data_IF_318229157107
#
_entry.id   IF_318229157107
#
_cell.length_a   1.000
_cell.length_b   1.000
_cell.length_c   1.000
_cell.angle_alpha   90.00
_cell.angle_beta   90.00
_cell.angle_gamma   90.00
#
_symmetry.space_group_name_H-M   'P 1'
#
loop_
_entity.id
_entity.type
_entity.pdbx_description
1 polymer ?
#
# COMPACT_ATOMS: atom_id res chain seq x y z
N UNK A 1 -11.44 6.20 -5.17
CA UNK A 1 -10.43 6.95 -3.87
C UNK A 1 -9.67 4.96 -4.03
N UNK A 2 -8.32 5.73 -3.31
CA UNK A 2 -7.35 4.75 -3.05
C UNK A 2 -7.02 4.62 -1.87
N UNK A 3 -6.83 3.78 -0.79
CA UNK A 3 -6.38 3.67 0.06
C UNK A 3 -5.52 2.65 0.46
N UNK A 4 -4.51 3.12 1.75
CA UNK A 4 -3.42 2.06 2.27
C UNK A 4 -4.40 2.25 3.70
N UNK A 5 -4.40 0.55 3.94
CA UNK A 5 -5.02 -0.01 4.90
C UNK A 5 -4.23 -1.47 5.56
N UNK A 6 -2.56 -0.81 6.13
CA UNK A 6 -2.13 -1.65 6.62
C UNK A 6 -2.57 -2.48 7.90
N UNK A 7 -3.23 -1.40 8.45
CA UNK A 7 -3.31 -1.64 10.27
C UNK A 7 -4.53 -2.86 10.00
N UNK A 8 -5.63 -2.70 9.40
CA UNK A 8 -6.66 -4.02 9.04
C UNK A 8 -6.28 -5.25 8.32
N UNK A 9 -5.16 -5.23 7.77
CA UNK A 9 -4.44 -6.51 7.36
C UNK A 9 -3.55 -7.26 8.09
N UNK A 10 -2.74 -6.16 8.80
CA UNK A 10 -2.06 -6.78 10.22
C UNK A 10 -3.07 -7.72 11.21
N UNK A 11 -4.30 -6.79 11.82
CA UNK A 11 -5.25 -7.16 12.34
C UNK A 11 -6.41 -8.29 12.38
N UNK A 12 -6.08 -8.91 10.78
CA UNK A 12 -6.80 -9.40 9.59
C UNK A 12 -8.43 -9.07 9.83
N UNK A 13 -8.92 -7.92 10.01
CA UNK A 13 -9.83 -7.33 9.94
C UNK A 13 -10.14 -6.68 8.40
N UNK A 14 -9.78 -6.87 6.94
CA UNK A 14 -9.25 -6.53 6.13
C UNK A 14 -10.68 -7.12 5.21
N UNK A 15 -11.04 -8.35 5.74
CA UNK A 15 -12.00 -8.79 4.75
C UNK A 15 -13.48 -8.77 5.81
N UNK A 16 -13.75 -8.19 6.90
CA UNK A 16 -14.74 -7.52 7.15
C UNK A 16 -15.13 -6.62 6.60
N UNK A 17 -13.63 -5.38 6.56
CA UNK A 17 -13.98 -3.86 5.78
C UNK A 17 -14.32 -3.88 4.40
N UNK A 18 -13.89 -5.43 3.90
CA UNK A 18 -14.31 -5.35 2.46
C UNK A 18 -15.99 -5.77 2.09
N UNK A 19 -16.51 -6.88 3.19
CA UNK A 19 -18.12 -7.20 3.09
C UNK A 19 -18.18 -5.97 3.48
N UNK A 20 -18.02 -5.14 4.38
CA UNK A 20 -19.35 -3.80 5.12
C UNK A 20 -19.26 -3.07 3.48
N UNK A 21 -18.42 -2.73 3.29
CA UNK A 21 -18.30 -1.98 1.30
C UNK A 21 -19.18 -2.55 0.64
N UNK A 22 -19.04 -4.16 0.42
CA UNK A 22 -19.55 -4.31 -0.70
C UNK A 22 -20.80 -4.70 -0.11
N UNK A 23 -21.66 -4.17 0.86
CA UNK A 23 -23.45 -4.24 1.50
C UNK A 23 -23.93 -3.00 1.13
N UNK A 24 -23.03 -2.07 0.86
CA UNK A 24 -23.48 -0.74 0.50
C UNK A 24 -23.05 -0.20 -0.89
N UNK A 25 -22.83 -1.17 -1.66
CA UNK A 25 -22.80 -1.34 -3.27
C UNK A 25 -21.58 -0.91 -3.71
N UNK A 26 -20.08 -1.02 -2.80
CA UNK A 26 -19.22 -0.43 -2.97
C UNK A 26 -17.99 -1.80 -3.36
N UNK A 27 -17.18 -1.35 -4.69
CA UNK A 27 -16.21 -2.24 -4.71
C UNK A 27 -15.16 -2.18 -4.07
N UNK A 28 -14.27 -3.49 -3.42
CA UNK A 28 -13.06 -3.00 -3.24
C UNK A 28 -11.75 -4.32 -3.46
N UNK A 29 -10.86 -3.57 -4.45
CA UNK A 29 -9.95 -4.37 -4.74
C UNK A 29 -8.59 -3.90 -4.61
N UNK A 30 -7.70 -4.46 -4.76
CA UNK A 30 -6.35 -4.60 -4.20
C UNK A 30 -5.35 -4.23 -5.44
N UNK A 31 -5.00 -2.91 -5.33
CA UNK A 31 -3.84 -2.04 -6.16
C UNK A 31 -3.16 -3.12 -6.87
N UNK A 32 -2.23 -4.11 -6.39
CA UNK A 32 -1.27 -5.06 -6.97
C UNK A 32 -1.23 -6.61 -6.82
N UNK A 33 -2.10 -6.83 -7.66
CA UNK A 33 -2.13 -8.75 -7.54
C UNK A 33 -2.82 -9.33 -7.99
N UNK A 34 -3.28 -10.24 -8.87
CA UNK A 34 -3.73 -10.53 -9.82
C UNK A 34 -4.60 -12.17 -9.14
N UNK A 35 -5.77 -12.10 -8.59
CA UNK A 35 -6.54 -12.36 -7.94
C UNK A 35 -6.13 -13.00 -6.15
N UNK A 36 -5.17 -12.47 -5.44
CA UNK A 36 -4.90 -12.52 -4.64
C UNK A 36 -4.46 -11.28 -3.47
N UNK A 37 -4.41 -11.51 -2.28
CA UNK A 37 -4.48 -10.93 -1.31
C UNK A 37 -3.14 -9.34 -1.52
N UNK A 38 -3.51 -8.00 -1.74
CA UNK A 38 -2.68 -6.95 -2.66
C UNK A 38 -1.48 -7.22 -1.88
N UNK A 39 0.02 -6.75 -2.12
CA UNK A 39 0.95 -6.90 -1.14
C UNK A 39 1.44 -5.62 -1.01
N UNK A 40 1.12 -4.77 -0.86
CA UNK A 40 0.97 -3.37 -0.95
C UNK A 40 -0.07 -2.98 0.44
N UNK A 41 -0.59 -3.54 0.67
CA UNK A 41 -2.26 -3.47 1.60
C UNK A 41 -2.34 -1.89 0.67
N UNK A 42 -2.66 -1.46 -0.50
CA UNK A 42 -3.47 -0.60 -0.86
C UNK A 42 -4.32 -1.42 -2.14
N UNK A 43 -5.85 -0.80 -1.66
CA UNK A 43 -7.21 -1.18 -2.10
C UNK A 43 -7.99 0.12 -2.58
N UNK A 44 -8.23 -0.09 -3.90
CA UNK A 44 -8.98 1.50 -4.23
C UNK A 44 -10.20 0.35 -4.01
N UNK A 45 -10.79 1.43 -3.82
CA UNK A 45 -12.07 1.77 -3.34
C UNK A 45 -13.52 2.25 -4.81
N UNK A 46 -14.66 1.76 -5.00
CA UNK A 46 -15.01 2.51 -6.35
C UNK A 46 -16.51 1.83 -6.29
N UNK A 47 -17.42 2.79 -6.32
CA UNK A 47 -18.98 3.05 -6.66
C UNK A 47 -19.41 1.46 -7.55
N UNK A 48 -20.46 0.72 -7.21
CA UNK A 48 -21.50 -0.10 -8.24
C UNK A 48 -22.21 0.55 -8.92
N UNK A 49 -22.92 1.26 -7.69
CA UNK A 49 -24.23 1.64 -8.51
C UNK A 49 -24.29 2.43 -9.84
N UNK A 50 -24.79 2.87 -10.69
CA UNK A 50 -24.89 3.73 -11.91
C UNK A 50 -26.23 3.83 -12.11
N UNK A 51 -27.05 3.38 -12.24
CA UNK A 51 -28.58 3.87 -13.16
C UNK A 51 -29.29 3.82 -11.93
N UNK A 52 -29.96 5.03 -11.41
CA UNK A 52 -31.45 5.23 -10.42
C UNK A 52 -30.66 6.16 -9.39
N UNK A 53 -29.56 6.72 -9.34
CA UNK A 53 -28.99 7.91 -8.43
C UNK A 53 -28.48 8.88 -9.29
N UNK A 54 -28.05 10.23 -8.87
CA UNK A 54 -27.51 11.02 -9.44
C UNK A 54 -26.15 10.84 -8.93
N UNK A 55 -25.22 11.89 -9.44
CA UNK A 55 -23.55 11.48 -9.21
C UNK A 55 -23.20 12.25 -8.06
N UNK A 56 -24.06 13.42 -7.60
CA UNK A 56 -23.81 14.00 -6.91
C UNK A 56 -24.33 12.73 -5.04
N UNK A 57 -25.03 12.13 -5.10
CA UNK A 57 -25.27 10.83 -4.08
C UNK A 57 -25.04 10.22 -3.66
N UNK A 58 -24.18 9.76 -5.05
CA UNK A 58 -22.98 8.77 -5.46
C UNK A 58 -21.54 8.99 -4.67
N UNK A 59 -21.18 10.48 -4.91
CA UNK A 59 -20.40 11.07 -4.50
C UNK A 59 -20.34 11.06 -2.63
N UNK A 60 -21.80 11.74 -2.56
CA UNK A 60 -21.69 11.62 -0.58
C UNK A 60 -21.77 10.64 -0.13
N UNK A 61 -22.76 9.49 -0.57
CA UNK A 61 -22.52 7.93 -0.22
C UNK A 61 -21.01 7.64 0.05
N UNK A 62 -20.64 7.67 -1.42
CA UNK A 62 -19.10 7.14 -1.77
C UNK A 62 -17.90 7.53 -0.16
N UNK A 63 -18.41 9.01 -0.26
CA UNK A 63 -17.20 9.85 1.17
C UNK A 63 -17.68 9.33 1.89
N UNK A 64 -18.66 9.33 2.60
CA UNK A 64 -19.01 8.85 4.30
C UNK A 64 -18.76 7.02 4.02
N UNK A 65 -18.93 6.68 3.16
CA UNK A 65 -18.14 5.33 3.26
C UNK A 65 -16.51 5.34 3.45
N UNK A 66 -15.89 5.77 2.61
CA UNK A 66 -14.33 5.99 2.89
C UNK A 66 -14.11 6.51 3.97
N UNK A 67 -14.85 7.83 4.63
CA UNK A 67 -14.26 8.36 5.73
C UNK A 67 -14.64 7.34 6.89
N UNK A 68 -15.58 6.18 7.00
CA UNK A 68 -16.13 5.21 8.08
C UNK A 68 -14.54 4.41 7.80
N UNK A 69 -14.01 3.56 6.85
CA UNK A 69 -13.01 3.00 6.29
C UNK A 69 -11.79 3.59 7.21
N UNK A 70 -11.29 4.70 6.59
CA UNK A 70 -10.45 5.85 7.27
C UNK A 70 -10.56 5.69 8.85
N UNK A 71 -11.55 5.97 8.68
CA UNK A 71 -11.60 5.99 10.72
C UNK A 71 -10.99 4.55 11.21
N UNK A 72 -11.83 3.60 10.85
CA UNK A 72 -11.34 2.16 11.27
C UNK A 72 -9.63 1.97 10.90
N UNK A 73 -9.01 2.20 9.93
CA UNK A 73 -7.71 2.36 9.80
C UNK A 73 -6.99 2.85 10.56
N UNK A 74 -7.25 3.96 11.36
CA UNK A 74 -6.65 4.94 12.37
C UNK A 74 -6.99 4.39 13.54
N UNK A 75 -8.08 4.08 13.76
CA UNK A 75 -8.15 3.11 15.24
C UNK A 75 -7.37 1.88 15.35
N UNK A 76 -7.56 1.12 14.39
CA UNK A 76 -6.57 -0.11 14.25
C UNK A 76 -5.11 0.01 14.33
N UNK A 77 -4.37 1.68 13.77
CA UNK A 77 -3.23 1.58 14.07
C UNK A 77 -2.99 2.21 15.29
N UNK A 78 -3.75 2.63 16.12
CA UNK A 78 -3.32 3.52 17.27
C UNK A 78 -3.48 2.28 18.05
N UNK A 79 -4.15 0.96 18.20
CA UNK A 79 -4.43 -0.38 19.14
C UNK A 79 -2.98 -0.64 18.96
N UNK A 80 -2.93 -1.11 17.72
CA UNK A 80 -1.54 -1.87 17.55
C UNK A 80 -0.46 -1.01 17.76
N UNK A 81 -0.35 0.25 17.26
CA UNK A 81 0.94 0.40 18.32
C UNK A 81 0.94 0.92 19.97
N UNK A 82 -0.11 0.87 20.48
CA UNK A 82 -0.22 0.78 21.63
C UNK A 82 0.27 -0.82 22.27
N UNK A 83 -0.48 -1.67 21.70
CA UNK A 83 0.14 -3.29 22.14
C UNK A 83 1.09 -3.97 21.40
N UNK A 84 1.96 -3.56 20.89
CA UNK A 84 3.14 -4.05 19.76
C UNK A 84 3.69 -3.32 19.07
N UNK A 85 4.33 -1.72 19.38
CA UNK A 85 5.54 -0.81 19.73
C UNK A 85 6.42 -1.35 18.75
N UNK A 86 7.47 -2.00 19.68
CA UNK A 86 8.13 -2.86 19.21
C UNK A 86 8.62 -3.66 17.82
N UNK A 87 7.34 -4.17 17.79
CA UNK A 87 7.18 -5.41 16.74
C UNK A 87 6.80 -4.52 15.51
N UNK A 88 6.61 -3.22 15.74
CA UNK A 88 6.24 -2.44 14.16
C UNK A 88 7.68 -1.67 14.08
N UNK A 89 8.26 -1.52 15.01
CA UNK A 89 9.08 -0.67 14.90
C UNK A 89 10.44 -1.59 14.51
N UNK A 90 10.51 -2.79 14.77
CA UNK A 90 11.09 -3.95 14.08
C UNK A 90 11.33 -4.28 12.86
N UNK A 91 9.39 -4.37 12.37
CA UNK A 91 9.15 -4.42 10.97
C UNK A 91 9.02 -3.29 10.24
N UNK A 92 9.51 -2.54 10.12
CA UNK A 92 9.88 -1.18 9.68
C UNK A 92 11.13 -0.89 9.39
N UNK A 93 11.90 -1.28 10.62
CA UNK A 93 13.32 -0.82 10.78
C UNK A 93 13.94 -2.32 9.49
N UNK A 94 13.50 -3.57 9.55
CA UNK A 94 13.46 -4.84 8.60
C UNK A 94 13.54 -4.32 7.17
N UNK A 95 12.33 -3.89 7.05
CA UNK A 95 11.69 -3.60 5.75
C UNK A 95 12.56 -2.34 5.18
N UNK A 96 13.28 -1.12 5.90
CA UNK A 96 14.24 -0.06 5.73
C UNK A 96 15.33 -0.82 5.00
N UNK A 97 15.80 -1.49 6.05
CA UNK A 97 17.14 -2.65 6.00
C UNK A 97 17.50 -3.33 4.25
N UNK A 98 16.17 -4.17 4.26
CA UNK A 98 16.34 -4.74 3.44
C UNK A 98 16.24 -3.80 1.70
N UNK A 99 15.50 -2.58 1.59
CA UNK A 99 15.14 -1.86 0.37
C UNK A 99 16.15 -1.14 0.34
N UNK A 100 17.36 -1.04 1.34
CA UNK A 100 18.47 -0.53 1.22
C UNK A 100 19.78 -1.28 0.89
N UNK A 101 19.39 -2.36 1.04
CA UNK A 101 20.91 -3.39 0.91
C UNK A 101 20.17 -4.59 -0.41
N UNK A 102 19.34 -5.19 -0.03
CA UNK A 102 18.47 -5.96 -1.15
C UNK A 102 19.70 -6.04 -2.54
N UNK A 103 19.96 -7.00 -3.35
CA UNK A 103 20.72 -7.27 -4.46
C UNK A 103 19.69 -7.33 -5.81
N UNK A 104 18.53 -8.24 -5.56
CA UNK A 104 17.55 -8.53 -6.08
C UNK A 104 16.52 -8.30 -5.18
N UNK A 105 15.16 -7.81 -5.90
CA UNK A 105 13.59 -7.55 -5.41
C UNK A 105 12.57 -7.89 -6.47
N UNK A 106 11.86 -8.90 -6.22
CA UNK A 106 10.48 -8.63 -7.01
C UNK A 106 9.66 -7.16 -6.49
N UNK A 107 8.98 -7.18 -7.69
CA UNK A 107 7.37 -6.23 -7.46
C UNK A 107 6.91 -6.70 -5.92
N UNK A 108 6.54 -7.74 -6.21
CA UNK A 108 5.48 -8.17 -4.94
C UNK A 108 6.59 -7.82 -3.04
N UNK A 109 7.56 -8.21 -3.22
CA UNK A 109 8.26 -7.85 -1.98
C UNK A 109 8.53 -6.66 -2.16
N UNK A 110 8.96 -5.41 -2.97
CA UNK A 110 9.09 -4.55 -2.79
C UNK A 110 8.02 -3.89 -2.50
N UNK A 111 7.14 -3.97 -2.48
CA UNK A 111 5.61 -3.36 -2.64
C UNK A 111 5.34 -3.64 -1.19
N UNK A 112 5.84 -4.78 -0.90
CA UNK A 112 5.31 -5.52 0.58
C UNK A 112 6.19 -4.36 1.66
N UNK A 113 7.49 -4.41 1.32
CA UNK A 113 8.26 -3.58 2.31
C UNK A 113 7.94 -2.12 2.42
N UNK A 114 7.62 -1.24 1.23
CA UNK A 114 7.43 -0.13 1.14
C UNK A 114 6.23 -0.01 1.27
N UNK A 115 5.49 -0.99 2.02
CA UNK A 115 3.79 -0.87 2.87
C UNK A 115 3.99 -0.49 4.16
N UNK A 116 4.92 -1.59 4.57
CA UNK A 116 5.38 -1.91 6.09
C UNK A 116 5.89 -0.57 6.19
N UNK A 117 6.94 0.05 5.59
CA UNK A 117 7.96 1.31 5.45
C UNK A 117 6.73 2.60 5.83
N UNK A 118 5.69 2.93 4.66
CA UNK A 118 5.14 3.97 4.78
C UNK A 118 3.97 4.06 6.13
N UNK A 119 4.15 2.61 7.04
CA UNK A 119 2.89 2.22 7.68
C UNK A 119 4.12 3.07 9.13
N UNK A 120 5.28 2.80 9.31
CA UNK A 120 6.67 3.32 9.71
C UNK A 120 6.18 4.42 9.69
N UNK A 121 6.66 5.18 8.74
CA UNK A 121 6.59 6.75 8.91
C UNK A 121 5.31 7.22 9.64
N UNK A 122 4.10 6.87 9.07
CA UNK A 122 2.97 7.27 9.61
C UNK A 122 3.01 7.35 10.81
N UNK A 123 3.35 5.88 11.60
CA UNK A 123 3.21 6.12 12.87
C UNK A 123 4.59 6.41 13.60
N UNK A 124 5.36 7.26 13.25
CA UNK A 124 6.19 8.19 13.38
C UNK A 124 7.57 7.24 14.09
N UNK A 125 7.63 6.13 13.43
CA UNK A 125 8.87 5.08 14.00
C UNK A 125 9.74 5.26 12.67
N UNK A 126 9.82 5.84 12.04
CA UNK A 126 10.80 6.10 10.60
C UNK A 126 11.26 7.22 10.96
N UNK A 127 12.33 7.90 10.62
CA UNK A 127 12.57 9.40 10.51
C UNK A 127 12.90 9.34 9.33
N UNK A 128 13.31 10.79 8.64
CA UNK A 128 14.65 10.77 7.30
C UNK A 128 13.80 10.26 5.81
N UNK A 129 12.29 9.83 5.91
CA UNK A 129 12.19 9.42 4.76
C UNK A 129 10.26 10.29 4.38
N UNK A 130 10.41 10.89 3.74
CA UNK A 130 9.03 11.44 3.42
C UNK A 130 7.92 10.71 2.94
N UNK A 131 6.77 10.58 3.01
CA UNK A 131 5.71 10.20 2.45
C UNK A 131 5.44 10.76 0.81
N UNK A 132 6.06 11.58 0.59
CA UNK A 132 5.98 12.29 -1.03
C UNK A 132 6.87 11.04 -1.87
N UNK A 133 7.84 11.04 -1.16
CA UNK A 133 9.54 10.53 -1.91
C UNK A 133 9.02 8.96 -1.99
N UNK A 134 8.15 8.48 -0.50
CA UNK A 134 8.04 6.85 -0.92
C UNK A 134 6.69 6.64 -1.85
N UNK A 135 5.98 7.94 -1.45
CA UNK A 135 4.82 7.28 -3.04
C UNK A 135 5.50 7.24 -4.50
N UNK A 136 6.34 8.39 -4.93
CA UNK A 136 7.08 8.44 -6.14
C UNK A 136 7.97 7.04 -6.21
N UNK A 137 8.19 6.19 -5.28
CA UNK A 137 9.11 5.14 -5.24
C UNK A 137 8.27 4.02 -5.44
N UNK A 138 6.74 3.83 -4.98
CA UNK A 138 6.08 3.10 -5.00
C UNK A 138 5.86 2.87 -6.52
N UNK A 139 5.75 4.23 -7.48
CA UNK A 139 5.31 4.19 -8.97
C UNK A 139 7.00 3.55 -10.05
N UNK A 140 8.17 4.26 -9.40
CA UNK A 140 9.01 3.86 -9.76
C UNK A 140 9.77 2.27 -10.34
N UNK A 141 9.81 1.74 -9.02
CA UNK A 141 9.38 0.74 -8.81
C UNK A 141 8.74 -0.80 -9.82
N UNK A 142 7.43 0.05 -10.60
CA UNK A 142 6.95 -1.02 -11.23
C UNK A 142 7.29 -1.36 -12.75
N UNK A 143 7.52 -2.83 -13.22
CA UNK A 143 8.04 -3.15 -14.36
C UNK A 143 7.96 -2.10 -15.37
N UNK A 144 6.60 -1.38 -15.78
CA UNK A 144 6.81 -0.42 -17.07
C UNK A 144 7.57 0.57 -16.48
N UNK A 145 8.38 1.10 -15.62
CA UNK A 145 8.63 2.34 -15.40
C UNK A 145 10.21 2.03 -15.36
N UNK A 146 10.51 1.10 -14.96
CA UNK A 146 11.81 0.53 -14.75
C UNK A 146 12.57 -0.09 -16.39
N UNK A 147 11.44 -0.73 -16.79
CA UNK A 147 11.93 -0.82 -18.58
C UNK A 147 11.96 0.63 -19.35
N UNK A 148 10.70 1.72 -19.06
CA UNK A 148 10.77 2.81 -19.88
C UNK A 148 12.20 3.24 -19.13
N UNK A 149 12.65 3.38 -18.02
CA UNK A 149 14.09 4.31 -17.69
C UNK A 149 14.96 3.32 -18.50
N UNK A 150 15.62 1.69 -18.38
CA UNK A 150 16.37 1.44 -18.97
C UNK A 150 16.12 1.27 -20.52
N UNK A 151 15.31 2.41 -21.20
CA UNK A 151 15.39 2.68 -22.93
C UNK A 151 14.69 0.80 -23.52
N UNK A 152 14.51 -0.28 -22.52
CA UNK A 152 14.84 -1.78 -23.32
C UNK A 152 13.91 -2.26 -22.56
N UNK A 153 13.36 -3.48 -23.19
CA UNK A 153 12.86 -4.67 -22.82
C UNK A 153 13.59 -5.16 -21.84
N UNK A 154 13.42 -5.28 -20.53
CA UNK A 154 14.02 -6.33 -19.39
C UNK A 154 13.53 -7.74 -19.07
N UNK A 155 13.98 -8.64 -18.96
CA UNK A 155 13.10 -9.55 -18.75
C UNK A 155 13.03 -9.74 -17.19
N UNK A 156 12.62 -10.71 -16.45
CA UNK A 156 11.80 -10.99 -15.23
C UNK A 156 13.52 -10.53 -14.15
N UNK A 157 14.78 -11.25 -14.49
CA UNK A 157 15.85 -11.42 -13.60
C UNK A 157 15.99 -9.69 -13.61
N UNK A 158 16.47 -9.42 -14.62
CA UNK A 158 16.66 -7.59 -15.28
C UNK A 158 16.39 -7.13 -14.20
N UNK A 159 14.68 -6.94 -14.01
CA UNK A 159 13.99 -5.91 -13.81
C UNK A 159 14.45 -6.35 -12.12
N UNK A 160 14.39 -7.45 -11.27
CA UNK A 160 14.36 -7.68 -10.18
C UNK A 160 15.95 -7.02 -9.71
N UNK A 161 17.22 -7.37 -10.80
CA UNK A 161 18.23 -6.65 -10.39
C UNK A 161 17.65 -4.87 -10.06
N UNK A 162 17.70 -4.33 -11.36
CA UNK A 162 17.26 -2.80 -11.17
C UNK A 162 16.59 -2.04 -10.54
N UNK A 163 15.22 -3.12 -9.86
CA UNK A 163 14.82 -2.75 -8.97
C UNK A 163 15.36 -2.51 -7.69
N UNK A 164 15.68 -3.59 -7.73
CA UNK A 164 16.93 -3.37 -5.65
C UNK A 164 17.96 -2.44 -6.01
N UNK A 165 18.25 -2.15 -7.56
CA UNK A 165 19.32 -1.22 -7.28
C UNK A 165 18.66 0.60 -7.35
N UNK A 166 17.74 0.55 -8.11
CA UNK A 166 16.81 2.02 -7.71
C UNK A 166 16.32 1.91 -6.42
N UNK A 167 16.21 0.97 -5.73
CA UNK A 167 15.47 1.24 -4.18
C UNK A 167 16.57 1.72 -3.21
N UNK A 168 17.77 0.89 -3.66
CA UNK A 168 19.01 1.54 -2.44
C UNK A 168 19.97 2.91 -3.26
N UNK A 169 19.45 3.74 -4.31
CA UNK A 169 19.41 4.52 -4.73
C UNK A 169 18.53 5.89 -3.99
N UNK A 170 17.00 5.85 -3.60
CA UNK A 170 16.81 6.17 -3.50
C UNK A 170 15.93 5.80 -1.90
N UNK A 171 16.58 5.10 -0.86
CA UNK A 171 16.64 4.32 0.17
C UNK A 171 17.58 5.97 0.82
N UNK A 172 17.28 6.41 2.15
CA UNK A 172 18.30 7.33 2.58
C UNK A 172 19.59 6.64 2.97
#
# INVERSE_FOLDING_TARGET
>A
AMLHLPGLVISRQIEKATQTAQKIHMAVRGLYGEGSRPASDLFQISNQVTLGRTEADICAEFQEVVEKIVAWERETRNQLLAERRTELEDQASRSLGILERARTMTSEEALQHLSRLRLGIHLGLVENLSLAKLNRIFLWVQPGHLQKEAGKALDPQERDILRAEKLRELMP
#
